data_IF_957704373894
#
_entry.id   IF_957704373894
#
_cell.length_a   1.000
_cell.length_b   1.000
_cell.length_c   1.000
_cell.angle_alpha   90.00
_cell.angle_beta   90.00
_cell.angle_gamma   90.00
#
_symmetry.space_group_name_H-M   'P 1'
#
loop_
_entity.id
_entity.type
_entity.pdbx_description
1 polymer ?
#
# COMPACT_ATOMS: atom_id res chain seq x y z
N UNK A 1 -2.31 24.83 -34.03
CA UNK A 1 -3.01 24.47 -32.57
C UNK A 1 -2.79 23.41 -32.17
N UNK A 2 -2.00 23.32 -30.96
CA UNK A 2 -1.68 22.38 -30.09
C UNK A 2 -2.98 21.79 -29.83
N UNK A 3 -3.08 20.44 -30.45
CA UNK A 3 -4.48 19.44 -30.25
C UNK A 3 -3.65 18.63 -28.35
N UNK A 4 -5.12 19.09 -27.72
CA UNK A 4 -3.97 18.21 -26.18
C UNK A 4 -4.54 17.15 -26.28
N UNK A 5 -3.48 16.34 -25.89
CA UNK A 5 -3.03 14.94 -26.24
C UNK A 5 -4.53 13.83 -25.34
N UNK A 6 -5.08 12.79 -26.24
CA UNK A 6 -5.78 12.01 -26.16
C UNK A 6 -6.14 11.43 -24.66
N UNK A 7 -7.40 11.08 -23.93
CA UNK A 7 -7.71 10.72 -22.90
C UNK A 7 -6.60 10.06 -22.40
N UNK A 8 -6.33 8.57 -23.66
CA UNK A 8 -5.46 7.34 -23.18
C UNK A 8 -4.30 7.51 -23.31
N UNK A 9 -3.75 8.82 -24.03
CA UNK A 9 -2.37 9.12 -23.32
C UNK A 9 -1.87 9.63 -22.36
N UNK A 10 -3.21 10.80 -22.20
CA UNK A 10 -2.83 11.25 -20.95
C UNK A 10 -3.15 10.51 -19.50
N UNK A 11 -4.08 8.91 -19.48
CA UNK A 11 -4.27 8.86 -18.35
C UNK A 11 -2.69 7.41 -18.29
N UNK A 12 -2.13 7.05 -19.21
CA UNK A 12 -0.93 6.25 -19.25
C UNK A 12 0.08 7.24 -18.73
N UNK A 13 0.47 8.35 -18.91
CA UNK A 13 1.51 8.86 -18.90
C UNK A 13 1.89 9.81 -17.53
N UNK A 14 0.32 9.99 -17.21
CA UNK A 14 -0.21 10.04 -15.51
C UNK A 14 -0.10 9.39 -14.85
N UNK A 15 0.03 7.81 -15.05
CA UNK A 15 -0.07 6.87 -14.17
C UNK A 15 1.11 6.40 -14.22
N UNK A 16 2.48 6.37 -15.51
CA UNK A 16 3.76 6.55 -15.33
C UNK A 16 4.61 7.04 -14.55
N UNK A 17 4.02 8.73 -14.78
CA UNK A 17 4.90 9.48 -14.07
C UNK A 17 4.45 9.75 -12.49
N UNK A 18 3.65 9.67 -12.07
CA UNK A 18 3.27 10.08 -10.65
C UNK A 18 4.23 9.35 -9.67
N UNK A 19 4.92 10.13 -8.41
CA UNK A 19 5.57 9.94 -7.27
C UNK A 19 4.68 8.89 -6.87
N UNK A 20 3.69 9.07 -6.66
CA UNK A 20 2.92 7.67 -5.90
C UNK A 20 2.82 6.49 -6.42
N UNK A 21 3.71 5.29 -6.06
CA UNK A 21 3.54 3.87 -6.15
C UNK A 21 2.18 3.75 -6.57
N UNK A 22 2.14 3.37 -7.84
CA UNK A 22 1.13 2.57 -8.43
C UNK A 22 1.46 1.30 -8.78
N UNK A 23 0.96 0.34 -8.44
CA UNK A 23 0.92 -1.48 -8.53
C UNK A 23 -0.14 -1.88 -8.83
N UNK A 24 -0.79 -2.63 -10.26
CA UNK A 24 -1.45 -3.52 -10.55
C UNK A 24 -1.11 -5.08 -10.56
N UNK A 25 -1.84 -5.99 -9.71
CA UNK A 25 -1.85 -7.43 -10.32
C UNK A 25 -2.94 -7.99 -10.86
N UNK A 26 -2.96 -9.00 -11.39
CA UNK A 26 -3.94 -9.83 -12.48
C UNK A 26 -4.73 -10.77 -10.96
N UNK A 27 -5.62 -11.88 -11.22
CA UNK A 27 -6.09 -12.72 -10.31
C UNK A 27 -5.15 -13.39 -10.09
N UNK A 28 -4.23 -13.80 -10.65
CA UNK A 28 -3.02 -14.32 -9.74
C UNK A 28 -2.38 -13.95 -9.22
N UNK A 29 -2.12 -12.64 -8.99
CA UNK A 29 -1.34 -11.80 -8.29
C UNK A 29 -0.13 -11.53 -8.73
N UNK A 30 -0.26 -11.51 -10.44
CA UNK A 30 1.04 -11.32 -11.08
C UNK A 30 1.34 -9.78 -11.57
N UNK A 31 2.15 -9.50 -11.21
CA UNK A 31 2.14 -7.70 -11.26
C UNK A 31 2.04 -7.42 -12.79
N UNK A 32 0.82 -6.64 -13.33
CA UNK A 32 0.60 -6.37 -14.54
C UNK A 32 1.16 -4.68 -15.05
N UNK A 33 1.40 -3.91 -13.79
CA UNK A 33 1.64 -1.79 -13.42
C UNK A 33 2.36 -2.16 -12.47
N UNK A 34 3.56 -1.52 -12.91
CA UNK A 34 4.47 -0.93 -12.12
C UNK A 34 5.01 0.49 -12.37
N UNK A 35 4.35 1.25 -11.64
CA UNK A 35 5.01 2.95 -12.31
C UNK A 35 6.17 3.56 -11.75
N UNK A 36 6.95 4.69 -11.90
CA UNK A 36 7.83 5.19 -11.38
C UNK A 36 8.19 5.58 -10.06
N UNK A 37 6.54 5.65 -9.25
CA UNK A 37 6.79 5.67 -8.27
C UNK A 37 7.05 4.55 -7.44
N UNK A 38 6.61 3.37 -7.68
CA UNK A 38 6.55 2.16 -7.10
C UNK A 38 7.61 1.83 -7.69
N UNK A 39 8.84 2.09 -8.58
CA UNK A 39 10.41 1.99 -8.66
C UNK A 39 11.45 2.49 -7.83
N UNK A 40 10.57 3.79 -7.31
CA UNK A 40 11.20 4.83 -6.22
C UNK A 40 11.04 4.34 -4.91
N UNK A 41 10.22 3.61 -4.90
CA UNK A 41 9.55 3.22 -3.62
C UNK A 41 10.29 1.70 -3.25
N UNK A 42 9.89 0.68 -4.01
CA UNK A 42 10.80 -0.26 -3.88
C UNK A 42 11.99 -0.69 -4.18
N UNK A 43 12.23 0.12 -5.10
CA UNK A 43 13.50 -0.17 -5.72
C UNK A 43 14.11 -1.27 -6.86
N UNK A 44 13.00 -1.75 -7.41
CA UNK A 44 12.92 -2.43 -8.45
C UNK A 44 12.11 -1.92 -9.58
N UNK A 45 12.60 -2.50 -10.52
CA UNK A 45 12.33 -1.44 -11.85
C UNK A 45 11.10 -2.14 -11.96
N UNK A 46 10.27 -1.76 -13.31
CA UNK A 46 9.27 -2.35 -13.82
C UNK A 46 9.59 -3.86 -15.03
N UNK A 47 10.88 -3.68 -15.46
CA UNK A 47 11.64 -4.58 -16.02
C UNK A 47 11.55 -5.93 -15.36
N UNK A 48 11.88 -5.87 -13.76
CA UNK A 48 12.45 -6.66 -13.08
C UNK A 48 11.03 -7.22 -12.23
N UNK A 49 9.88 -6.83 -12.33
CA UNK A 49 8.30 -7.02 -11.92
C UNK A 49 7.59 -7.68 -12.78
N UNK A 50 7.43 -6.81 -14.12
CA UNK A 50 6.55 -6.97 -14.53
C UNK A 50 6.29 -8.83 -15.16
N UNK A 51 5.40 -9.45 -14.64
CA UNK A 51 5.13 -10.72 -14.70
C UNK A 51 5.85 -11.66 -13.90
N UNK A 52 5.89 -10.93 -12.61
CA UNK A 52 6.52 -11.71 -11.14
C UNK A 52 5.01 -11.64 -10.45
N UNK A 53 5.20 -11.94 -9.48
CA UNK A 53 4.42 -12.40 -8.02
C UNK A 53 4.42 -11.24 -7.80
N UNK A 54 3.93 -10.70 -7.07
CA UNK A 54 3.69 -9.48 -5.85
C UNK A 54 4.05 -9.99 -4.18
N UNK A 55 4.69 -11.11 -4.32
CA UNK A 55 5.55 -11.93 -3.03
C UNK A 55 7.14 -11.07 -3.18
N UNK A 56 7.09 -10.24 -3.94
CA UNK A 56 8.64 -9.38 -4.05
C UNK A 56 8.80 -8.71 -3.17
N UNK A 57 7.38 -7.67 -2.48
CA UNK A 57 7.18 -7.06 -1.69
C UNK A 57 6.33 -7.50 -0.52
N UNK A 58 6.17 -8.33 -0.35
CA UNK A 58 5.30 -9.11 0.63
C UNK A 58 6.60 -9.82 1.33
N UNK A 59 6.41 -9.14 2.64
CA UNK A 59 7.61 -9.99 3.63
C UNK A 59 6.66 -11.64 3.70
N UNK A 60 7.54 -12.46 4.09
CA UNK A 60 7.00 -13.83 3.86
C UNK A 60 5.84 -14.48 4.89
N UNK A 61 6.24 -13.69 6.12
CA UNK A 61 4.93 -14.50 7.80
C UNK A 61 3.76 -13.66 6.93
N UNK A 62 3.39 -12.92 6.03
CA UNK A 62 2.66 -12.30 5.66
C UNK A 62 1.90 -12.97 4.32
N UNK A 63 2.53 -13.51 4.08
CA UNK A 63 2.20 -13.93 2.51
C UNK A 63 0.95 -14.97 2.07
N UNK A 64 1.01 -15.98 3.23
CA UNK A 64 -0.52 -16.64 3.54
C UNK A 64 -1.45 -16.12 3.40
N UNK A 65 -1.58 -15.71 4.75
CA UNK A 65 -2.70 -14.29 4.91
C UNK A 65 -3.35 -13.21 3.80
N UNK A 66 -2.14 -12.52 3.03
CA UNK A 66 -2.44 -11.69 2.10
C UNK A 66 -3.35 -12.73 0.87
N UNK A 67 -2.63 -13.69 0.51
CA UNK A 67 -3.25 -14.72 -1.19
C UNK A 67 -4.71 -15.13 -0.59
N UNK A 68 -4.76 -15.81 0.86
CA UNK A 68 -6.38 -15.82 1.41
C UNK A 68 -7.16 -14.23 1.33
N UNK A 69 -6.88 -13.66 1.57
CA UNK A 69 -7.76 -11.98 1.49
C UNK A 69 -7.85 -11.56 0.10
N UNK A 70 -6.25 -11.99 -0.82
CA UNK A 70 -6.63 -11.54 -2.27
C UNK A 70 -7.34 -12.32 -3.25
N UNK A 71 -7.39 -13.80 -3.07
CA UNK A 71 -8.80 -14.69 -3.58
C UNK A 71 -9.58 -14.32 -3.65
N UNK A 72 -10.08 -14.42 -1.82
CA UNK A 72 -11.35 -13.76 -1.38
C UNK A 72 -12.10 -12.48 -2.61
N UNK A 73 -11.12 -11.92 -2.70
CA UNK A 73 -11.51 -10.11 -3.06
C UNK A 73 -11.62 -10.89 -4.38
N UNK A 74 -10.66 -11.61 -5.71
CA UNK A 74 -11.10 -11.77 -6.59
C UNK A 74 -11.93 -12.92 -6.49
N UNK A 75 -12.49 -13.15 -5.91
CA UNK A 75 -13.90 -13.83 -6.31
C UNK A 75 -15.03 -13.27 -6.36
N UNK A 76 -15.01 -12.64 -4.97
CA UNK A 76 -16.45 -11.86 -4.39
C UNK A 76 -16.22 -10.32 -4.99
N UNK A 77 -15.70 -9.93 -5.84
CA UNK A 77 -15.63 -8.71 -6.02
C UNK A 77 -15.69 -7.56 -4.45
N UNK A 78 -15.42 -7.75 -3.53
CA UNK A 78 -15.73 -6.83 -2.22
C UNK A 78 -14.49 -6.90 -1.82
N UNK A 79 -13.57 -5.56 -1.18
CA UNK A 79 -12.53 -5.35 -0.99
C UNK A 79 -12.77 -4.43 0.43
N UNK A 80 -12.11 -4.69 1.34
CA UNK A 80 -12.35 -4.32 3.22
C UNK A 80 -11.70 -2.59 2.49
N UNK A 81 -10.87 -2.61 1.76
CA UNK A 81 -9.87 -1.47 1.72
C UNK A 81 -10.03 -0.27 1.00
N UNK A 82 -11.37 -0.11 0.26
CA UNK A 82 -11.49 0.56 -0.55
C UNK A 82 -11.66 2.11 -0.25
N UNK A 83 -11.83 2.37 1.24
CA UNK A 83 -11.96 3.64 2.05
C UNK A 83 -11.02 2.98 3.36
N UNK A 84 -11.30 2.50 4.01
CA UNK A 84 -10.16 2.21 4.84
C UNK A 84 -8.70 1.88 4.81
N UNK A 85 -7.76 2.78 5.15
CA UNK A 85 -6.30 2.63 4.83
C UNK A 85 -6.05 2.04 5.75
N UNK A 86 -4.92 0.97 5.45
CA UNK A 86 -4.37 -0.18 6.31
C UNK A 86 -2.63 0.12 6.16
N UNK A 87 -2.05 0.03 7.51
CA UNK A 87 -0.74 0.77 7.48
C UNK A 87 -0.47 -0.78 7.69
N UNK A 88 0.22 -1.69 6.68
CA UNK A 88 1.19 -3.03 6.53
C UNK A 88 2.41 -3.36 6.30
N UNK A 89 3.47 -3.78 6.63
CA UNK A 89 4.57 -3.99 5.98
C UNK A 89 4.70 -4.40 4.78
N UNK A 90 6.01 -3.68 4.33
CA UNK A 90 6.33 -4.53 3.31
C UNK A 90 7.75 -4.42 2.97
N UNK A 91 8.67 -5.40 1.84
CA UNK A 91 10.07 -5.44 1.76
C UNK A 91 10.23 -4.55 0.73
N UNK A 92 11.10 -3.78 0.44
CA UNK A 92 12.14 -3.32 -0.29
C UNK A 92 13.19 -4.11 -0.79
N UNK A 93 14.15 -3.79 -2.53
CA UNK A 93 14.41 -5.10 -3.08
C UNK A 93 16.01 -5.13 -2.07
N UNK A 94 16.53 -3.93 -1.73
CA UNK A 94 17.22 -3.99 -0.72
C UNK A 94 17.45 -4.32 0.62
N UNK A 95 16.17 -4.99 1.23
CA UNK A 95 15.90 -6.04 2.21
C UNK A 95 15.49 -5.14 3.04
N UNK A 96 14.97 -3.67 2.99
CA UNK A 96 14.89 -2.78 4.11
C UNK A 96 13.34 -3.07 4.68
N UNK A 97 12.63 -2.88 5.54
CA UNK A 97 11.12 -3.17 5.65
C UNK A 97 10.56 -1.78 5.98
N UNK A 98 9.44 -1.76 5.25
CA UNK A 98 8.61 -0.14 5.24
C UNK A 98 7.53 -0.63 5.78
N UNK A 99 6.43 0.23 6.21
CA UNK A 99 5.09 0.64 6.76
C UNK A 99 4.63 1.14 5.32
N UNK A 100 3.41 0.52 4.31
CA UNK A 100 3.16 1.12 4.01
C UNK A 100 1.46 1.38 3.79
N UNK A 101 1.11 2.45 3.56
CA UNK A 101 -0.49 2.36 3.33
C UNK A 101 -0.95 2.18 1.86
N UNK A 102 -2.47 1.50 1.64
CA UNK A 102 -2.61 1.86 0.32
C UNK A 102 -4.09 2.00 0.14
N UNK A 103 -4.63 2.30 -1.22
CA UNK A 103 -5.88 2.08 -1.46
C UNK A 103 -5.79 1.30 -2.49
N UNK A 104 -6.79 0.54 -2.70
CA UNK A 104 -7.41 -0.45 -3.91
C UNK A 104 -8.31 -0.22 -5.17
N UNK A 105 -8.79 0.00 -6.35
CA UNK A 105 -9.26 0.16 -7.13
C UNK A 105 -9.52 -1.88 -7.71
N UNK A 106 -10.28 -1.81 -7.89
CA UNK A 106 -11.01 -3.28 -8.74
C UNK A 106 -11.16 -2.85 -9.91
N UNK A 107 -10.49 -3.51 -10.73
CA UNK A 107 -10.23 -3.57 -12.45
C UNK A 107 -11.63 -4.72 -12.60
N UNK A 108 -12.41 -4.30 -13.10
CA UNK A 108 -13.10 -5.33 -13.82
C UNK A 108 -13.80 -5.10 -15.42
N UNK A 109 -14.27 -6.46 -15.84
CA UNK A 109 -14.54 -6.48 -17.10
C UNK A 109 -16.04 -5.54 -17.39
N UNK A 110 -16.12 -5.94 -19.18
CA UNK A 110 -17.98 -5.22 -19.15
C UNK A 110 -18.79 -6.65 -18.15
N UNK A 111 -18.36 -7.47 -18.13
CA UNK A 111 -19.38 -8.58 -17.19
C UNK A 111 -19.80 -8.70 -15.70
N UNK A 112 -18.88 -7.64 -15.57
CA UNK A 112 -18.49 -7.17 -14.19
C UNK A 112 -17.55 -8.41 -13.72
N UNK A 113 -17.01 -8.93 -13.74
CA UNK A 113 -15.66 -9.98 -13.06
C UNK A 113 -14.54 -9.26 -12.80
N UNK A 114 -13.79 -9.63 -12.06
CA UNK A 114 -12.63 -8.89 -11.44
C UNK A 114 -11.83 -8.96 -12.43
N UNK A 115 -10.40 -8.60 -13.07
CA UNK A 115 -9.52 -8.92 -13.38
C UNK A 115 -8.33 -8.40 -13.32
N UNK A 116 -8.28 -7.63 -11.52
CA UNK A 116 -7.40 -7.67 -11.01
C UNK A 116 -7.37 -6.56 -9.77
N UNK A 117 -6.30 -6.07 -9.57
CA UNK A 117 -6.66 -4.92 -8.10
C UNK A 117 -5.79 -3.91 -8.14
N UNK A 118 -5.92 -2.74 -8.65
CA UNK A 118 -4.52 -1.62 -8.53
C UNK A 118 -4.57 -0.96 -7.40
N UNK A 119 -3.00 -0.76 -6.88
CA UNK A 119 -3.21 -0.09 -5.01
C UNK A 119 -2.12 0.99 -5.34
N UNK A 120 -2.89 2.12 -4.87
CA UNK A 120 -1.84 3.64 -4.54
C UNK A 120 -1.75 3.37 -3.51
N UNK A 121 -0.53 3.17 -3.38
CA UNK A 121 0.34 2.93 -2.58
C UNK A 121 1.29 4.43 -1.55
N UNK A 122 1.56 4.17 -0.47
CA UNK A 122 2.46 5.65 0.07
C UNK A 122 3.33 4.95 1.62
N UNK A 123 4.58 5.57 1.62
CA UNK A 123 5.75 4.84 2.32
C UNK A 123 5.07 5.79 3.54
N UNK A 124 5.07 4.93 4.34
CA UNK A 124 4.30 5.81 6.11
C UNK A 124 5.12 5.85 7.20
N UNK A 125 6.81 4.59 6.82
CA UNK A 125 7.55 4.09 7.67
C UNK A 125 7.95 5.51 8.57
N UNK A 126 8.16 6.94 8.60
CA UNK A 126 8.63 8.06 9.06
C UNK A 126 7.75 8.53 9.96
N UNK A 127 6.36 8.44 9.21
CA UNK A 127 5.12 8.74 10.14
C UNK A 127 4.67 7.82 11.34
N UNK A 128 4.78 6.42 10.60
CA UNK A 128 4.70 5.28 11.80
C UNK A 128 5.63 5.25 12.69
N UNK A 129 6.89 5.61 12.73
CA UNK A 129 7.83 5.62 14.02
C UNK A 129 8.07 6.70 14.74
N UNK A 130 7.36 8.01 14.37
CA UNK A 130 7.32 9.49 15.17
C UNK A 130 5.92 8.97 15.95
N UNK A 131 4.87 8.18 15.58
CA UNK A 131 3.74 7.98 15.87
C UNK A 131 4.04 6.72 17.45
N UNK A 132 4.63 5.86 16.85
CA UNK A 132 4.82 4.97 18.31
C UNK A 132 5.97 5.29 19.18
N UNK A 133 7.02 6.70 18.58
CA UNK A 133 7.84 7.11 19.32
C UNK A 133 6.57 8.34 20.46
N UNK A 134 6.03 8.92 20.09
CA UNK A 134 5.39 9.80 20.44
C UNK A 134 4.28 8.40 21.69
N UNK A 135 3.94 8.04 21.18
CA UNK A 135 2.84 6.95 22.13
C UNK A 135 3.74 6.71 22.85
N UNK A 136 5.38 6.28 23.09
CA UNK A 136 6.18 5.02 24.20
C UNK A 136 6.42 6.92 25.30
N UNK A 137 6.46 7.87 24.73
CA UNK A 137 6.84 8.68 25.51
C UNK A 137 5.57 9.55 26.05
N UNK A 138 4.33 9.37 25.64
CA UNK A 138 3.16 9.63 26.79
C UNK A 138 2.73 8.45 27.48
N UNK A 139 3.34 7.00 27.12
CA UNK A 139 2.64 6.33 28.20
C UNK A 139 4.04 6.75 29.12
N UNK A 140 5.02 6.80 29.46
CA UNK A 140 5.93 6.88 30.09
C UNK A 140 5.74 8.08 31.14
N UNK A 141 5.49 9.46 30.46
CA UNK A 141 4.71 10.61 31.14
C UNK A 141 3.64 10.34 31.82
N UNK A 142 2.65 9.58 31.69
CA UNK A 142 1.52 8.93 32.19
C UNK A 142 1.94 7.95 33.47
N UNK A 143 3.12 7.13 33.39
CA UNK A 143 3.54 6.38 34.83
C UNK A 143 4.20 6.98 35.14
N UNK A 144 4.64 7.89 35.23
CA UNK A 144 5.56 9.41 35.80
C UNK A 144 4.73 9.87 36.57
N UNK A 145 3.61 10.05 35.83
CA UNK A 145 2.37 11.52 36.89
C UNK A 145 1.62 11.08 37.73
N UNK A 146 1.34 9.08 37.74
CA UNK A 146 0.52 8.05 38.55
C UNK A 146 1.93 7.69 39.56
N UNK A 147 3.20 7.91 39.32
CA UNK A 147 3.86 7.58 40.42
C UNK A 147 3.87 8.58 41.66
N UNK A 148 4.19 9.98 40.58
CA UNK A 148 3.93 10.98 41.62
C UNK A 148 2.61 11.74 42.18
N UNK A 149 1.69 10.89 41.98
CA UNK A 149 0.03 10.76 43.01
C UNK A 149 -0.41 12.23 42.18
N UNK A 150 -0.63 11.96 40.82
CA UNK A 150 -0.83 13.28 40.27
C UNK A 150 -2.12 12.73 39.25
N UNK A 151 -3.46 12.83 39.93
CA UNK A 151 -4.71 11.94 38.81
C UNK A 151 -4.52 12.47 36.96
N UNK A 152 -4.90 11.44 36.19
CA UNK A 152 -4.86 12.22 35.21
C UNK A 152 -5.77 11.68 34.72
N UNK A 153 -6.56 12.95 34.27
CA UNK A 153 -8.21 12.41 33.78
C UNK A 153 -8.31 11.88 32.45
N UNK A 154 -8.81 11.19 32.72
CA UNK A 154 -9.04 10.26 31.07
C UNK A 154 -10.03 11.14 30.83
N UNK A 155 -9.79 12.09 29.34
CA UNK A 155 -10.92 12.51 28.79
C UNK A 155 -11.17 11.68 27.69
N UNK A 156 -12.50 11.06 27.62
CA UNK A 156 -12.85 10.20 27.03
C UNK A 156 -13.36 10.74 25.64
#
# INVERSE_FOLDING_TARGET
>A
MNSFPTHAWLCENIVDQLPTAIVLGDREGIVRLWNAGAEAMFGWSADETLGKSMDLIIPEKHRARHWEGYSHVMETGVTKYGQNVLAVPAHTKDGRRISIEFNVALLKDAEGRVLGAAASIQDVTARWERDKALRARLAELEAKLKQAGVAVEEKT
#
